data_IF_900336506476
#
_entry.id   IF_900336506476
#
_cell.length_a   1.000
_cell.length_b   1.000
_cell.length_c   1.000
_cell.angle_alpha   90.00
_cell.angle_beta   90.00
_cell.angle_gamma   90.00
#
_symmetry.space_group_name_H-M   'P 1'
#
loop_
_entity.id
_entity.type
_entity.pdbx_description
1 polymer ?
#
# COMPACT_ATOMS: atom_id res chain seq x y z
N UNK A 1 16.09 13.07 8.81
CA UNK A 1 17.46 11.70 8.08
C UNK A 1 16.83 10.90 9.29
N UNK A 2 16.75 9.38 9.09
CA UNK A 2 16.64 8.15 9.90
C UNK A 2 18.08 8.50 10.49
N UNK A 3 18.17 8.24 11.85
CA UNK A 3 19.54 8.08 12.69
C UNK A 3 19.34 6.02 13.18
N UNK A 4 19.73 5.47 12.15
CA UNK A 4 20.10 4.12 12.08
C UNK A 4 18.79 3.64 13.57
N UNK A 5 17.62 3.06 12.24
CA UNK A 5 17.21 2.15 12.65
C UNK A 5 17.20 0.60 12.08
N UNK A 6 16.63 -0.31 13.03
CA UNK A 6 16.41 -1.56 12.91
C UNK A 6 15.02 -2.21 12.72
N UNK A 7 14.40 -2.75 11.68
CA UNK A 7 13.38 -3.26 11.45
C UNK A 7 13.21 -4.83 11.15
N UNK A 8 12.80 -5.26 11.96
CA UNK A 8 12.26 -6.76 11.22
C UNK A 8 10.80 -7.00 10.71
N UNK A 9 10.39 -7.19 9.60
CA UNK A 9 8.88 -7.83 9.60
C UNK A 9 8.92 -9.21 8.96
N UNK A 10 8.48 -10.44 9.80
CA UNK A 10 8.23 -11.52 9.48
C UNK A 10 6.83 -11.92 8.47
N UNK A 11 6.89 -12.47 7.51
CA UNK A 11 5.83 -13.09 6.69
C UNK A 11 4.39 -13.20 7.30
N UNK A 12 3.62 -12.95 6.94
CA UNK A 12 2.05 -12.63 7.07
C UNK A 12 1.63 -11.38 8.48
N UNK A 13 3.01 -11.17 8.93
CA UNK A 13 2.85 -10.26 10.30
C UNK A 13 1.94 -9.01 9.95
N UNK A 14 1.53 -8.36 10.30
CA UNK A 14 1.27 -6.72 10.99
C UNK A 14 2.13 -5.83 11.33
N UNK A 15 3.20 -4.76 11.33
CA UNK A 15 4.11 -4.09 11.87
C UNK A 15 3.65 -2.99 11.67
N UNK A 16 3.48 -2.09 12.58
CA UNK A 16 2.99 -0.61 12.95
C UNK A 16 4.35 0.20 13.15
N UNK A 17 4.67 0.97 12.53
CA UNK A 17 5.71 2.26 13.19
C UNK A 17 4.88 3.23 13.61
N UNK A 18 5.21 3.68 14.69
CA UNK A 18 4.64 4.51 15.14
C UNK A 18 5.26 6.09 15.52
N UNK A 19 5.18 7.13 15.29
CA UNK A 19 6.16 8.29 15.91
C UNK A 19 5.39 9.89 14.97
N UNK A 20 5.70 10.80 15.65
CA UNK A 20 5.62 11.86 15.09
C UNK A 20 5.93 12.71 13.99
N UNK A 21 5.34 13.43 13.51
CA UNK A 21 5.92 13.73 11.94
C UNK A 21 7.25 14.64 12.19
N UNK A 22 7.74 13.95 11.13
CA UNK A 22 9.20 14.16 10.75
C UNK A 22 10.02 12.95 11.46
N UNK A 23 9.59 12.17 11.83
CA UNK A 23 10.44 11.06 12.90
C UNK A 23 10.92 10.60 11.54
N UNK A 24 10.49 10.04 10.48
CA UNK A 24 11.15 9.69 9.17
C UNK A 24 10.05 8.66 9.00
N UNK A 25 9.18 8.02 9.65
CA UNK A 25 8.31 6.92 8.94
C UNK A 25 8.13 6.75 7.52
N UNK A 26 7.76 7.40 6.73
CA UNK A 26 7.82 8.18 5.05
C UNK A 26 8.75 7.39 4.54
N UNK A 27 9.85 7.89 5.17
CA UNK A 27 11.12 8.02 4.68
C UNK A 27 11.60 6.56 4.66
N UNK A 28 11.13 5.63 5.52
CA UNK A 28 11.73 4.62 5.95
C UNK A 28 10.99 3.95 4.69
N UNK A 29 9.30 3.89 4.58
CA UNK A 29 8.94 3.15 3.56
C UNK A 29 9.01 3.67 2.28
N UNK A 30 9.19 4.17 1.73
CA UNK A 30 10.16 5.37 0.50
C UNK A 30 11.84 4.70 0.36
N UNK A 31 12.42 4.41 1.20
CA UNK A 31 13.51 3.61 0.88
C UNK A 31 13.53 2.16 0.27
N UNK A 32 12.67 1.18 1.63
CA UNK A 32 11.75 0.05 1.69
C UNK A 32 11.36 -0.20 0.14
N UNK A 33 10.64 0.67 -0.86
CA UNK A 33 10.19 0.43 -1.63
C UNK A 33 10.82 1.19 -2.84
N UNK A 34 12.43 1.48 -2.62
CA UNK A 34 12.82 1.73 -3.79
C UNK A 34 13.25 3.71 -4.46
N UNK A 35 12.12 4.01 -3.87
CA UNK A 35 11.68 5.93 -3.85
C UNK A 35 12.77 6.62 -3.63
N UNK A 36 13.33 5.83 -2.62
CA UNK A 36 14.62 6.72 -1.91
C UNK A 36 15.74 5.73 -1.70
N UNK A 37 17.02 6.00 -2.07
CA UNK A 37 18.32 5.77 -1.61
C UNK A 37 18.60 5.16 -0.27
N UNK A 38 19.23 4.07 0.17
CA UNK A 38 19.89 3.97 1.14
C UNK A 38 21.09 4.50 1.56
N UNK A 39 21.17 5.49 2.40
CA UNK A 39 22.65 5.91 3.02
C UNK A 39 23.33 5.45 3.65
N UNK A 40 22.59 4.43 4.49
CA UNK A 40 23.73 3.34 5.10
C UNK A 40 23.28 2.64 5.58
N UNK A 41 23.81 1.14 6.12
CA UNK A 41 22.84 -0.47 6.17
C UNK A 41 22.39 -0.93 4.93
N UNK A 42 21.76 -2.03 5.03
CA UNK A 42 20.85 -2.93 4.30
C UNK A 42 19.62 -2.90 4.35
N UNK A 43 18.45 -3.24 3.42
CA UNK A 43 17.51 -3.84 3.36
C UNK A 43 17.52 -5.35 2.68
N UNK A 44 17.18 -6.09 3.66
CA UNK A 44 16.90 -7.95 3.15
C UNK A 44 15.65 -8.36 2.90
N UNK A 45 15.34 -8.57 1.48
CA UNK A 45 13.99 -9.18 1.16
C UNK A 45 13.98 -10.73 0.92
N UNK A 46 13.12 -11.44 1.33
CA UNK A 46 13.32 -13.01 1.24
C UNK A 46 14.47 -13.57 1.17
N UNK A 47 15.28 -12.92 2.16
CA UNK A 47 16.89 -13.48 1.78
C UNK A 47 18.22 -12.67 1.44
N UNK A 48 17.50 -11.77 0.11
CA UNK A 48 18.34 -11.19 -0.78
C UNK A 48 18.33 -9.83 -0.25
N UNK A 49 19.20 -9.03 -0.63
CA UNK A 49 19.70 -7.53 -0.64
C UNK A 49 19.10 -6.94 -1.32
N UNK A 50 18.32 -6.35 -1.28
CA UNK A 50 17.33 -5.48 -2.34
C UNK A 50 18.41 -3.82 -2.10
N UNK A 51 19.20 -3.50 -1.41
CA UNK A 51 19.27 -2.33 -0.98
C UNK A 51 19.93 -0.87 -2.10
N UNK A 52 20.01 -1.42 -3.32
CA UNK A 52 20.63 -1.19 -4.93
C UNK A 52 19.33 -1.44 -6.15
N UNK A 53 18.41 -1.96 -5.62
CA UNK A 53 17.31 -3.14 -6.13
C UNK A 53 16.19 -1.41 -6.79
N UNK A 54 15.93 -1.14 -8.12
CA UNK A 54 15.21 -0.10 -8.27
C UNK A 54 13.43 -0.05 -8.15
N UNK A 55 12.99 1.16 -7.99
CA UNK A 55 11.70 0.91 -7.20
C UNK A 55 11.04 -0.28 -8.27
N UNK A 56 11.06 0.04 -9.24
CA UNK A 56 9.79 -1.02 -10.54
C UNK A 56 10.54 -2.52 -10.21
N UNK A 57 11.72 -2.89 -9.74
CA UNK A 57 12.31 -3.93 -9.95
C UNK A 57 11.31 -5.10 -8.41
N UNK A 58 11.45 -3.74 -7.26
CA UNK A 58 11.02 -4.56 -5.86
C UNK A 58 9.48 -4.28 -6.03
N UNK A 59 8.91 -4.12 -7.25
CA UNK A 59 7.54 -4.18 -7.42
C UNK A 59 7.40 -5.51 -7.98
N UNK A 60 8.53 -6.27 -8.75
CA UNK A 60 8.05 -7.41 -9.37
C UNK A 60 9.14 -8.24 -8.25
N UNK A 61 9.63 -8.04 -7.54
CA UNK A 61 9.89 -9.03 -6.08
C UNK A 61 8.73 -8.98 -5.29
N UNK A 62 7.56 -8.50 -5.19
CA UNK A 62 6.24 -8.41 -4.63
C UNK A 62 6.11 -7.27 -3.54
N UNK A 63 6.62 -6.58 -3.10
CA UNK A 63 6.75 -4.56 -2.64
C UNK A 63 5.98 -4.01 -2.82
N UNK A 64 4.66 -3.52 -2.63
CA UNK A 64 4.11 -2.24 -3.07
C UNK A 64 3.81 -1.33 -2.09
N UNK A 65 2.99 -0.24 -2.66
CA UNK A 65 3.40 0.84 -1.74
C UNK A 65 1.95 1.69 -2.04
N UNK A 66 1.07 2.06 -0.95
CA UNK A 66 -0.13 3.31 -0.75
C UNK A 66 0.51 4.12 -0.21
N UNK A 67 0.93 5.14 -1.13
CA UNK A 67 1.77 6.79 -0.62
C UNK A 67 0.78 7.35 0.45
N UNK A 68 1.17 8.27 1.47
CA UNK A 68 0.76 9.22 2.38
C UNK A 68 -0.26 10.19 0.82
N UNK A 69 -1.43 10.79 1.02
CA UNK A 69 -2.18 11.38 0.08
C UNK A 69 -2.67 10.56 -0.77
N UNK A 70 -3.03 9.25 -0.69
CA UNK A 70 -3.49 8.17 -1.57
C UNK A 70 -2.84 8.21 -2.96
N UNK A 71 -2.16 8.73 -3.43
CA UNK A 71 -1.18 9.13 -4.69
C UNK A 71 -2.29 8.49 -5.83
N UNK A 72 -3.95 8.68 -6.10
CA UNK A 72 -4.58 8.37 -7.39
C UNK A 72 -4.24 9.09 -8.04
N UNK A 73 -4.59 8.69 -9.53
CA UNK A 73 -5.05 9.40 -10.63
C UNK A 73 -6.45 9.82 -11.07
N UNK A 74 -6.69 11.38 -10.04
CA UNK A 74 -8.25 11.81 -10.17
C UNK A 74 -8.70 12.05 -11.76
N UNK A 75 -8.05 11.98 -12.52
CA UNK A 75 -8.77 12.31 -13.93
C UNK A 75 -9.09 10.74 -14.52
N UNK A 76 -8.73 9.49 -14.24
CA UNK A 76 -8.94 8.12 -14.32
C UNK A 76 -10.01 7.54 -13.39
N UNK A 77 -10.67 6.68 -14.19
CA UNK A 77 -11.94 6.30 -13.28
C UNK A 77 -11.52 4.98 -12.19
N UNK A 78 -12.39 4.36 -11.56
CA UNK A 78 -12.03 3.73 -10.66
C UNK A 78 -11.36 2.54 -11.14
N UNK A 79 -11.99 2.28 -12.34
CA UNK A 79 -11.50 0.43 -12.76
C UNK A 79 -10.13 1.24 -13.74
N UNK A 80 -9.77 2.05 -14.55
CA UNK A 80 -8.67 2.43 -14.77
C UNK A 80 -6.92 2.59 -13.47
N UNK A 81 -7.56 3.22 -12.51
CA UNK A 81 -6.71 3.46 -11.24
C UNK A 81 -6.43 2.31 -11.14
N UNK A 82 -7.06 0.95 -11.32
CA UNK A 82 -7.11 -0.40 -10.06
C UNK A 82 -6.00 -1.11 -11.51
N UNK A 83 -6.59 -0.97 -12.59
CA UNK A 83 -5.80 -1.67 -13.62
C UNK A 83 -4.13 -1.08 -13.93
N UNK A 84 -3.91 0.37 -13.85
CA UNK A 84 -2.59 0.85 -13.35
C UNK A 84 -1.70 -0.19 -12.57
N UNK A 85 -2.56 -0.65 -11.23
CA UNK A 85 -1.49 -1.49 -10.17
C UNK A 85 -1.34 -2.58 -11.08
N UNK A 86 -1.40 -3.10 -11.96
CA UNK A 86 -1.12 -4.32 -13.07
C UNK A 86 0.02 -4.00 -13.75
N UNK A 87 0.17 -2.93 -14.49
CA UNK A 87 0.97 -2.65 -15.14
C UNK A 87 2.89 -3.30 -15.41
N UNK A 88 2.87 -3.67 -14.57
CA UNK A 88 4.36 -4.56 -14.51
C UNK A 88 3.76 -5.90 -14.72
N UNK A 89 2.80 -6.26 -14.25
CA UNK A 89 2.54 -7.95 -14.87
C UNK A 89 2.46 -8.48 -16.08
N UNK A 90 3.38 -9.52 -16.31
CA UNK A 90 3.05 -10.28 -17.30
C UNK A 90 1.91 -10.47 -18.03
N UNK A 91 1.31 -11.24 -17.10
CA UNK A 91 -0.55 -11.61 -17.83
C UNK A 91 -1.32 -11.27 -16.84
N UNK A 92 -0.84 -9.68 -16.96
CA UNK A 92 -2.23 -9.10 -16.56
C UNK A 92 -3.71 -9.11 -17.10
N UNK A 93 -3.95 -9.05 -18.10
CA UNK A 93 -5.15 -9.82 -19.05
C UNK A 93 -6.08 -10.83 -18.56
N UNK A 94 -5.31 -11.78 -18.58
CA UNK A 94 -5.82 -13.51 -18.07
C UNK A 94 -6.23 -13.74 -16.69
N UNK A 95 -5.66 -12.63 -15.74
CA UNK A 95 -5.71 -13.01 -14.45
C UNK A 95 -6.43 -11.43 -14.05
N UNK A 96 -7.03 -10.60 -14.52
CA UNK A 96 -8.15 -9.35 -14.21
C UNK A 96 -9.07 -9.20 -13.44
N UNK A 97 -9.58 -10.22 -13.83
CA UNK A 97 -11.15 -10.40 -13.21
C UNK A 97 -11.37 -10.79 -12.51
N UNK A 98 -10.29 -12.02 -12.07
CA UNK A 98 -9.93 -12.49 -10.31
C UNK A 98 -9.80 -11.17 -9.86
N UNK A 99 -8.55 -10.90 -9.68
CA UNK A 99 -8.13 -9.47 -9.30
C UNK A 99 -9.12 -8.50 -8.82
N UNK A 100 -9.92 -8.17 -9.64
CA UNK A 100 -10.80 -7.10 -9.66
C UNK A 100 -11.96 -7.64 -8.72
N UNK A 101 -12.42 -8.77 -8.96
CA UNK A 101 -13.45 -9.87 -8.06
C UNK A 101 -12.74 -9.77 -6.50
N UNK A 102 -11.79 -10.05 -6.31
CA UNK A 102 -10.87 -9.57 -5.17
C UNK A 102 -10.93 -8.31 -4.25
N UNK A 103 -10.58 -7.62 -5.19
CA UNK A 103 -10.64 -6.09 -4.70
C UNK A 103 -12.14 -5.51 -4.39
N UNK A 104 -13.02 -6.02 -5.24
CA UNK A 104 -14.72 -5.58 -5.24
C UNK A 104 -15.42 -6.58 -3.91
N UNK A 105 -14.78 -7.29 -3.38
CA UNK A 105 -14.92 -8.47 -2.20
C UNK A 105 -14.54 -7.33 -0.98
N UNK A 106 -13.27 -6.88 -0.99
CA UNK A 106 -12.58 -5.80 0.14
C UNK A 106 -13.43 -4.62 -0.01
N UNK A 107 -13.70 -4.17 -1.13
CA UNK A 107 -14.05 -2.58 -1.23
C UNK A 107 -15.57 -2.48 -2.26
N UNK A 108 -16.71 -3.08 -1.78
CA UNK A 108 -18.06 -2.97 -2.69
C UNK A 108 -17.99 -2.18 -3.18
N UNK A 109 -17.70 -0.92 -2.03
CA UNK A 109 -18.25 0.49 -2.91
C UNK A 109 -17.25 1.04 -4.21
N UNK A 110 -15.67 0.73 -4.20
CA UNK A 110 -15.59 0.68 -5.45
C UNK A 110 -16.09 -0.12 -6.82
N UNK A 111 -16.75 -1.19 -6.10
CA UNK A 111 -17.71 -2.05 -7.84
C UNK A 111 -18.30 -0.82 -8.06
N UNK A 112 -19.33 -0.62 -7.06
CA UNK A 112 -20.82 0.59 -7.64
C UNK A 112 -20.32 1.86 -8.38
N UNK A 113 -19.05 2.32 -8.25
CA UNK A 113 -18.17 3.65 -8.59
C UNK A 113 -17.56 2.98 -9.42
N UNK A 114 -17.55 1.62 -10.47
CA UNK A 114 -16.13 1.71 -11.14
C UNK A 114 -15.81 2.66 -12.42
N UNK A 115 -16.48 3.53 -13.19
CA UNK A 115 -17.07 4.14 -14.25
C UNK A 115 -16.40 5.77 -13.59
N UNK A 116 -16.94 5.58 -12.00
CA UNK A 116 -16.43 7.05 -11.56
C UNK A 116 -15.25 7.63 -11.74
N UNK A 117 -15.33 9.05 -12.27
CA UNK A 117 -13.81 9.39 -11.79
C UNK A 117 -13.03 9.19 -10.42
N UNK A 118 -11.38 8.95 -10.29
CA UNK A 118 -11.10 8.89 -8.86
C UNK A 118 -11.04 9.97 -8.18
N UNK A 119 -10.82 11.10 -8.92
CA UNK A 119 -11.36 12.57 -7.90
C UNK A 119 -12.46 12.95 -7.58
N UNK A 120 -13.58 12.44 -7.76
CA UNK A 120 -14.78 12.42 -7.09
C UNK A 120 -15.42 11.79 -6.10
N UNK A 121 -14.40 10.78 -6.02
CA UNK A 121 -14.88 10.04 -4.79
C UNK A 121 -14.68 10.72 -3.61
N UNK A 122 -15.14 10.43 -2.30
CA UNK A 122 -14.66 10.33 -0.61
C UNK A 122 -13.65 10.13 -0.66
N UNK A 123 -12.77 11.24 0.39
CA UNK A 123 -11.52 10.68 0.53
C UNK A 123 -11.24 9.73 1.37
N UNK A 124 -12.10 9.08 2.10
CA UNK A 124 -12.16 7.08 2.63
C UNK A 124 -12.10 6.44 1.25
N UNK A 125 -13.25 6.58 -0.04
CA UNK A 125 -13.29 5.81 -0.99
C UNK A 125 -11.91 6.21 -1.78
N UNK A 126 -11.12 6.79 -1.57
CA UNK A 126 -9.67 7.42 -2.67
C UNK A 126 -8.66 6.59 -2.06
N UNK A 127 -9.02 6.25 -0.45
CA UNK A 127 -7.97 5.42 0.24
C UNK A 127 -7.98 4.16 0.39
N UNK A 128 -9.22 3.89 -0.17
CA UNK A 128 -9.83 2.40 -0.51
C UNK A 128 -9.12 2.23 -2.01
N UNK A 129 -9.54 3.22 -2.80
CA UNK A 129 -9.08 2.68 -4.23
C UNK A 129 -7.29 3.19 -4.28
N UNK A 130 -6.61 3.70 -3.37
CA UNK A 130 -5.66 3.72 -3.46
C UNK A 130 -4.42 2.36 -2.72
N UNK A 131 -5.29 1.77 -1.75
CA UNK A 131 -4.95 0.48 -1.18
C UNK A 131 -5.27 -0.80 -2.41
N UNK A 132 -6.55 -0.66 -3.29
CA UNK A 132 -7.00 -1.56 -4.31
C UNK A 132 -5.90 -1.85 -5.30
N UNK A 133 -4.88 -0.48 -5.54
CA UNK A 133 -4.47 -0.24 -6.89
C UNK A 133 -2.88 -0.78 -6.56
N UNK A 134 -2.55 -0.65 -4.92
CA UNK A 134 -1.42 -1.14 -4.71
C UNK A 134 -1.51 -3.16 -4.67
N UNK A 135 -2.85 -3.47 -4.42
CA UNK A 135 -3.15 -4.63 -4.14
C UNK A 135 -3.62 -5.63 -5.56
N UNK A 136 -3.68 -4.82 -6.77
CA UNK A 136 -3.63 -4.91 -8.12
C UNK A 136 -2.31 -5.98 -8.50
N UNK A 137 -0.98 -5.29 -7.85
CA UNK A 137 0.31 -6.13 -8.17
C UNK A 137 0.65 -7.90 -7.59
N UNK A 138 -0.51 -8.03 -7.01
CA UNK A 138 -0.81 -9.49 -5.48
C UNK A 138 0.71 -9.02 -5.14
N UNK A 139 1.35 -8.09 -4.20
CA UNK A 139 1.91 -7.97 -3.41
C UNK A 139 1.84 -9.12 -2.41
N UNK A 140 4.05 -9.86 -1.91
CA UNK A 140 3.76 -10.35 -0.27
C UNK A 140 3.86 -9.16 0.65
N UNK A 141 4.37 -8.14 0.28
CA UNK A 141 4.70 -7.01 0.98
C UNK A 141 3.99 -5.73 0.56
N UNK A 142 2.70 -5.50 1.79
CA UNK A 142 2.30 -4.32 0.91
C UNK A 142 2.88 -2.98 2.23
N UNK A 143 3.14 -2.06 1.78
CA UNK A 143 3.35 -0.66 2.51
C UNK A 143 2.56 0.35 2.73
N UNK A 144 2.15 0.48 4.00
CA UNK A 144 1.01 1.81 3.92
C UNK A 144 1.49 3.16 4.73
N UNK A 145 1.22 4.28 4.09
CA UNK A 145 1.90 5.40 4.48
C UNK A 145 0.58 6.22 5.21
N UNK A 146 0.53 6.39 6.17
CA UNK A 146 -0.52 7.02 6.74
C UNK A 146 -1.80 6.42 6.47
N UNK A 147 -2.50 5.42 6.72
CA UNK A 147 -3.96 5.46 5.94
C UNK A 147 -5.20 5.68 6.65
N UNK A 148 -4.78 5.86 8.08
CA UNK A 148 -5.96 6.95 8.66
C UNK A 148 -6.15 8.06 8.54
N UNK A 149 -4.85 8.89 7.71
CA UNK A 149 -4.78 10.50 7.84
C UNK A 149 -6.11 11.08 7.12
N UNK A 150 -6.74 12.10 7.74
CA UNK A 150 -7.79 12.77 7.26
C UNK A 150 -8.96 12.28 7.47
N UNK A 151 -9.14 11.04 7.43
CA UNK A 151 -10.71 10.04 7.65
C UNK A 151 -12.07 10.33 8.76
N UNK A 152 -12.95 10.17 8.56
CA UNK A 152 -13.42 10.21 10.00
C UNK A 152 -13.47 9.23 10.55
N UNK A 153 -13.99 8.90 11.60
CA UNK A 153 -13.58 8.20 12.41
C UNK A 153 -14.09 6.65 12.38
N UNK A 154 -15.38 6.52 11.73
CA UNK A 154 -16.47 5.33 11.31
C UNK A 154 -14.93 4.62 10.08
N UNK A 155 -14.98 5.46 8.85
CA UNK A 155 -13.47 5.31 7.93
C UNK A 155 -12.36 4.46 8.38
N UNK A 156 -12.10 5.36 9.72
CA UNK A 156 -10.52 4.53 10.02
C UNK A 156 -10.57 3.30 10.38
N UNK A 157 -11.85 3.05 11.22
CA UNK A 157 -12.14 1.71 11.90
C UNK A 157 -12.34 0.46 10.60
N UNK A 158 -13.13 1.07 9.80
CA UNK A 158 -13.08 0.34 8.60
C UNK A 158 -12.17 -0.21 7.52
N UNK A 159 -11.37 0.68 7.79
CA UNK A 159 -9.69 1.15 7.06
C UNK A 159 -8.58 -0.23 7.82
N UNK A 160 -8.86 -0.16 9.10
CA UNK A 160 -8.26 -1.18 10.07
C UNK A 160 -8.86 -2.51 9.62
N UNK A 161 -10.14 -2.85 9.79
CA UNK A 161 -10.69 -4.22 9.26
C UNK A 161 -10.45 -4.59 8.62
N UNK A 162 -9.67 -3.51 7.08
CA UNK A 162 -9.62 -4.45 5.87
C UNK A 162 -8.80 -4.33 5.91
N UNK A 163 -7.93 -3.85 6.43
CA UNK A 163 -6.04 -3.89 6.46
C UNK A 163 -6.08 -5.13 7.25
N UNK A 164 -6.92 -5.35 8.40
CA UNK A 164 -6.94 -6.84 8.97
C UNK A 164 -7.45 -8.00 7.73
N UNK A 165 -8.41 -7.82 7.25
CA UNK A 165 -8.52 -8.81 6.25
C UNK A 165 -7.59 -9.40 5.27
N UNK A 166 -7.15 -8.15 4.33
CA UNK A 166 -5.85 -8.17 3.87
C UNK A 166 -5.06 -9.26 4.27
N UNK A 167 -4.39 -8.81 5.60
CA UNK A 167 -3.22 -9.85 5.74
C UNK A 167 -3.84 -11.34 6.32
N UNK A 168 -5.19 -11.20 6.22
CA UNK A 168 -5.64 -12.85 6.10
C UNK A 168 -5.40 -13.46 5.54
N UNK A 169 -5.18 -13.07 3.85
CA UNK A 169 -5.28 -13.25 2.01
C UNK A 169 -3.66 -13.49 2.87
N UNK A 170 -2.74 -13.77 3.73
CA UNK A 170 -1.07 -13.85 3.76
C UNK A 170 -0.58 -12.85 3.09
N UNK A 171 -0.94 -11.58 2.70
CA UNK A 171 -0.29 -10.16 2.59
C UNK A 171 0.35 -9.84 4.10
N UNK A 172 1.73 -9.93 4.04
CA UNK A 172 2.47 -9.04 4.98
C UNK A 172 2.76 -7.23 5.15
N UNK A 173 2.41 -7.08 5.95
CA UNK A 173 1.92 -5.71 6.20
C UNK A 173 2.51 -4.61 6.95
N UNK A 174 3.42 -3.86 6.71
CA UNK A 174 4.18 -2.87 7.00
C UNK A 174 3.43 -1.63 6.88
N UNK A 175 2.72 -0.91 8.18
CA UNK A 175 2.38 0.57 7.57
C UNK A 175 2.60 1.76 9.04
N UNK A 176 2.56 2.69 8.46
CA UNK A 176 3.28 3.94 9.25
C UNK A 176 1.84 4.50 9.91
N UNK A 177 1.93 5.08 11.03
CA UNK A 177 0.69 5.94 11.65
C UNK A 177 1.35 7.28 12.85
N UNK A 178 0.81 8.23 12.49
CA UNK A 178 0.64 9.46 13.73
C UNK A 178 0.43 8.88 14.96
N UNK A 179 -0.75 8.49 15.15
CA UNK A 179 -1.45 8.23 16.25
C UNK A 179 -1.29 6.95 16.98
N UNK A 180 -0.90 6.54 17.73
CA UNK A 180 -1.16 4.48 18.62
C UNK A 180 -2.28 4.36 18.59
N UNK A 181 -3.17 5.71 18.82
CA UNK A 181 -4.75 4.94 19.19
C UNK A 181 -5.31 4.59 18.18
N UNK A 182 -4.86 4.74 16.59
CA UNK A 182 -5.59 4.53 15.38
C UNK A 182 -4.87 3.42 15.21
N UNK A 183 -3.85 2.62 15.45
CA UNK A 183 -3.31 1.39 14.83
C UNK A 183 -3.27 0.19 15.72
#
# INVERSE_FOLDING_TARGET
AIKGISVVVDEGEIVTLIGANGAGKTTTLKTISGLRKVSSGSIIFDGQDISNVPAHERVDLGISQAPEGRGIFPGMTVLENLEMGKFHRKNRKAEMSEDLDKIYTLFPRLKERVSQAGGTLSGGEQQMLAIGRALMSRPKVLLLDEPSMGLAPQMIANIFRIITEINKTGVTILLVEQNAQQA
#
